data_IF_094476513357
#
_entry.id   IF_094476513357
#
_cell.length_a   1.000
_cell.length_b   1.000
_cell.length_c   1.000
_cell.angle_alpha   90.00
_cell.angle_beta   90.00
_cell.angle_gamma   90.00
#
_symmetry.space_group_name_H-M   'P 1'
#
loop_
_entity.id
_entity.type
_entity.pdbx_description
1 polymer ?
#
# COMPACT_ATOMS: atom_id res chain seq x y z
N UNK A 1 -3.24 -11.26 1.66
CA UNK A 1 -2.33 -10.22 1.21
C UNK A 1 -1.29 -9.96 3.21
N UNK A 2 -0.15 -9.47 2.01
CA UNK A 2 0.77 -9.38 3.24
C UNK A 2 0.53 -8.31 3.85
N UNK A 3 0.85 -8.19 5.40
CA UNK A 3 0.91 -6.90 6.37
C UNK A 3 1.17 -5.65 5.64
N UNK A 4 1.98 -5.76 5.25
CA UNK A 4 2.63 -4.35 4.90
C UNK A 4 2.59 -3.67 3.64
N UNK A 5 1.02 -4.30 3.09
CA UNK A 5 0.17 -2.65 2.37
C UNK A 5 -0.18 -1.88 3.15
N UNK A 6 -0.35 -1.57 4.39
CA UNK A 6 -0.28 -0.93 4.98
C UNK A 6 0.76 -0.14 6.15
N UNK A 7 0.56 1.03 6.16
CA UNK A 7 1.68 1.68 7.19
C UNK A 7 1.39 0.97 8.40
N UNK A 8 2.35 0.78 9.01
CA UNK A 8 2.24 0.52 11.11
C UNK A 8 1.44 1.85 11.63
N UNK A 9 0.92 1.43 13.11
CA UNK A 9 -0.02 2.61 13.38
C UNK A 9 -1.52 2.32 12.77
N UNK A 10 -2.21 1.34 12.26
CA UNK A 10 -3.34 1.25 12.27
C UNK A 10 -3.92 0.82 13.72
N UNK A 11 -5.36 1.77 13.96
CA UNK A 11 -5.73 1.70 15.78
C UNK A 11 -6.61 0.87 15.13
N UNK A 12 -7.30 0.71 13.75
CA UNK A 12 -8.99 0.05 13.68
C UNK A 12 -9.19 -0.28 12.91
N UNK A 13 -9.86 -1.42 12.31
CA UNK A 13 -10.27 -1.87 11.35
C UNK A 13 -11.55 -2.08 11.61
N UNK A 14 -12.45 -2.46 10.12
CA UNK A 14 -13.80 -2.82 10.08
C UNK A 14 -13.88 -3.40 8.89
N UNK A 15 -14.58 -5.21 8.91
CA UNK A 15 -14.81 -5.46 8.06
C UNK A 15 -16.03 -5.78 7.96
N UNK A 16 -16.78 -6.03 6.75
CA UNK A 16 -17.69 -6.42 6.29
C UNK A 16 -17.79 -7.93 5.60
N UNK A 17 -17.85 -9.16 6.19
CA UNK A 17 -17.16 -10.27 5.57
C UNK A 17 -18.65 -11.29 4.16
N UNK A 18 -19.66 -10.69 4.87
CA UNK A 18 -20.86 -10.81 3.30
C UNK A 18 -20.48 -10.10 1.77
N UNK A 19 -19.94 -8.55 2.03
CA UNK A 19 -19.42 -7.69 0.95
C UNK A 19 -18.24 -7.42 0.92
N UNK A 20 -17.25 -7.88 1.70
CA UNK A 20 -15.74 -7.73 1.46
C UNK A 20 -15.32 -6.10 1.72
N UNK A 21 -16.27 -5.08 2.01
CA UNK A 21 -16.17 -4.13 2.37
C UNK A 21 -15.09 -3.92 3.80
N UNK A 22 -14.13 -2.93 3.48
CA UNK A 22 -13.20 -2.94 4.72
C UNK A 22 -12.83 -1.41 4.78
N UNK A 23 -12.38 -0.91 6.16
CA UNK A 23 -11.71 -0.26 6.57
C UNK A 23 -10.68 0.01 7.36
N UNK A 24 -9.59 0.78 7.21
CA UNK A 24 -8.68 0.72 7.93
C UNK A 24 -8.06 2.10 8.69
N UNK A 25 -8.22 2.65 9.75
CA UNK A 25 -7.81 3.70 10.80
C UNK A 25 -7.04 4.06 11.01
N UNK A 26 -6.03 4.80 10.50
CA UNK A 26 -4.91 6.01 11.09
C UNK A 26 -5.28 6.51 11.82
N UNK A 27 -4.44 6.83 12.73
CA UNK A 27 -4.83 8.57 13.95
C UNK A 27 -4.51 9.43 12.97
N UNK A 28 -3.72 9.66 11.84
CA UNK A 28 -3.30 10.60 11.51
C UNK A 28 -2.77 10.20 9.90
N UNK A 29 -3.44 11.65 8.90
CA UNK A 29 -2.67 10.78 7.41
C UNK A 29 -1.27 10.65 7.23
N UNK A 30 -1.12 9.87 6.68
CA UNK A 30 0.70 9.12 6.98
C UNK A 30 1.45 9.23 5.22
N UNK A 31 2.36 9.70 5.45
CA UNK A 31 3.51 9.93 3.75
C UNK A 31 5.08 9.38 3.93
N UNK A 32 5.81 8.73 2.99
CA UNK A 32 6.75 8.27 3.52
C UNK A 32 7.23 7.87 1.66
N UNK A 33 8.90 8.61 1.16
CA UNK A 33 9.38 7.98 0.44
C UNK A 33 9.64 6.59 0.46
N UNK A 34 9.74 5.68 -0.68
CA UNK A 34 10.56 4.53 -1.07
C UNK A 34 11.23 4.22 -1.82
N UNK A 35 12.21 3.49 -1.98
CA UNK A 35 13.29 3.70 -2.95
C UNK A 35 12.65 3.15 -4.50
N UNK A 36 13.63 4.27 -5.60
CA UNK A 36 13.19 4.10 -6.67
C UNK A 36 11.66 5.44 -6.86
N UNK A 37 12.31 6.49 -5.98
CA UNK A 37 11.80 7.83 -6.19
C UNK A 37 10.01 7.71 -5.75
N UNK A 38 9.50 6.72 -5.81
CA UNK A 38 8.40 6.35 -5.19
C UNK A 38 7.52 7.33 -3.93
N UNK A 39 7.38 8.38 -3.51
CA UNK A 39 6.01 8.33 -2.74
C UNK A 39 4.89 8.42 -2.54
N UNK A 40 4.55 7.60 -1.39
CA UNK A 40 3.19 7.41 -0.74
C UNK A 40 2.98 8.02 0.06
N UNK A 41 1.36 8.22 -0.15
CA UNK A 41 0.31 8.70 0.84
C UNK A 41 -0.77 7.94 1.34
N UNK A 42 -1.28 7.97 2.54
CA UNK A 42 -2.32 7.21 3.00
C UNK A 42 -2.65 8.87 3.94
N UNK A 43 -4.17 8.77 3.89
CA UNK A 43 -5.13 9.05 4.38
C UNK A 43 -5.46 8.58 5.44
N UNK A 44 -5.85 9.44 6.46
CA UNK A 44 -6.54 8.27 7.91
C UNK A 44 -7.44 7.47 8.44
N UNK A 45 -8.47 7.50 6.66
CA UNK A 45 -8.87 6.17 6.12
C UNK A 45 -9.00 5.58 4.99
N UNK A 46 -8.38 4.16 5.16
CA UNK A 46 -8.08 4.08 3.99
C UNK A 46 -9.77 2.53 3.93
N UNK A 47 -9.90 2.73 2.79
CA UNK A 47 -11.47 1.59 2.77
C UNK A 47 -11.32 0.97 1.16
N UNK A 48 -11.84 -0.34 0.67
CA UNK A 48 -12.07 -1.12 -0.42
C UNK A 48 -12.86 -2.07 -0.31
N UNK A 49 -12.88 -2.85 -1.23
CA UNK A 49 -13.51 -3.85 -0.87
C UNK A 49 -12.27 -4.96 -1.30
N UNK A 50 -12.26 -5.99 -0.39
CA UNK A 50 -11.33 -7.68 -0.33
C UNK A 50 -11.83 -8.74 -1.21
N UNK A 51 -11.73 -9.19 -1.68
CA UNK A 51 -12.22 -10.54 -2.43
C UNK A 51 -10.94 -11.41 -2.62
N UNK A 52 -11.06 -12.85 -2.66
CA UNK A 52 -10.09 -13.50 -3.11
C UNK A 52 -8.62 -13.14 -4.69
N UNK A 53 -7.51 -13.20 -4.02
CA UNK A 53 -6.49 -12.31 -4.66
C UNK A 53 -6.63 -10.78 -4.83
N UNK A 54 -7.55 -10.37 -4.71
CA UNK A 54 -8.19 -8.64 -5.01
C UNK A 54 -8.36 -7.54 -4.27
N UNK A 55 -7.47 -6.16 -4.10
CA UNK A 55 -8.38 -5.72 -3.66
C UNK A 55 -8.89 -4.27 -4.58
N UNK A 56 -10.41 -4.08 -4.24
CA UNK A 56 -10.81 -3.18 -5.35
C UNK A 56 -11.57 -2.03 -4.56
N UNK A 57 -11.74 -0.83 -6.04
CA UNK A 57 -12.89 0.11 -5.19
C UNK A 57 -11.87 0.53 -4.20
N UNK A 58 -10.19 0.93 -4.02
CA UNK A 58 -9.49 1.40 -2.84
C UNK A 58 -9.52 3.02 -2.93
N UNK A 59 -9.84 3.36 -1.58
CA UNK A 59 -9.53 4.94 -1.26
C UNK A 59 -9.06 4.78 0.10
N UNK A 60 -8.25 6.34 -0.02
CA UNK A 60 -7.11 7.20 1.06
C UNK A 60 -5.41 6.57 0.73
N UNK A 61 -5.30 5.97 -0.32
CA UNK A 61 -4.04 5.52 -0.76
C UNK A 61 -3.41 6.20 -1.74
N UNK A 62 -2.54 7.23 -1.91
CA UNK A 62 -2.09 7.66 -3.01
C UNK A 62 -0.74 7.29 -3.41
N UNK A 63 0.01 7.66 -4.70
CA UNK A 63 1.35 7.44 -5.18
C UNK A 63 1.58 9.03 -5.99
N UNK A 64 3.11 9.47 -5.85
CA UNK A 64 2.91 10.68 -6.30
C UNK A 64 3.85 10.18 -7.94
N UNK A 65 3.65 10.23 -9.06
CA UNK A 65 4.38 10.06 -10.53
C UNK A 65 4.35 11.07 -11.47
N UNK A 66 5.97 11.12 -11.66
CA UNK A 66 6.18 12.75 -11.80
C UNK A 66 5.82 13.73 -10.59
N UNK A 67 4.82 14.68 -11.64
CA UNK A 67 4.67 16.05 -10.22
C UNK A 67 3.06 15.90 -9.99
N UNK A 68 2.16 14.94 -10.00
CA UNK A 68 0.68 14.64 -9.88
C UNK A 68 0.42 13.37 -8.72
N UNK A 69 -0.07 13.71 -7.75
CA UNK A 69 -0.82 12.54 -7.02
C UNK A 69 -1.96 11.68 -7.62
N UNK A 70 -1.88 10.44 -7.82
CA UNK A 70 -2.43 9.57 -8.29
C UNK A 70 -3.13 8.29 -7.29
N UNK A 71 -4.47 8.09 -7.16
CA UNK A 71 -5.24 6.95 -6.18
C UNK A 71 -4.37 6.07 -6.71
N UNK A 72 -4.56 4.68 -5.96
CA UNK A 72 -3.72 3.05 -5.45
C UNK A 72 -5.47 2.86 -5.79
N UNK A 73 -6.04 2.46 -6.76
CA UNK A 73 -7.50 1.81 -6.89
C UNK A 73 -7.99 0.70 -6.88
N UNK A 74 -6.89 -0.51 -7.12
CA UNK A 74 -6.88 -1.70 -7.39
C UNK A 74 -5.56 -2.38 -7.13
N UNK A 75 -5.34 -3.52 -6.06
CA UNK A 75 -4.05 -4.29 -6.02
C UNK A 75 -4.56 -6.16 -6.25
N UNK A 76 -4.14 -6.24 -7.32
CA UNK A 76 -4.44 -7.65 -7.93
C UNK A 76 -3.61 -8.44 -7.17
N UNK A 77 -3.14 -9.83 -6.38
CA UNK A 77 -1.97 -10.63 -6.30
C UNK A 77 -2.47 -11.72 -7.36
N UNK A 78 -1.21 -11.97 -7.97
CA UNK A 78 -0.81 -13.04 -8.96
C UNK A 78 0.34 -13.41 -8.46
N UNK A 79 0.05 -15.14 -7.95
CA UNK A 79 1.24 -15.84 -7.22
C UNK A 79 2.16 -14.77 -5.99
N UNK A 80 2.99 -14.75 -6.81
CA UNK A 80 4.04 -14.24 -6.10
C UNK A 80 4.49 -12.56 -5.99
N UNK A 81 3.77 -12.04 -6.87
CA UNK A 81 3.18 -10.53 -7.47
C UNK A 81 2.07 -10.13 -6.94
N UNK A 82 2.79 -8.94 -6.95
CA UNK A 82 1.15 -7.74 -6.55
C UNK A 82 0.91 -6.74 -7.60
N UNK A 83 0.07 -6.85 -8.31
CA UNK A 83 0.15 -5.57 -9.31
C UNK A 83 -0.71 -4.27 -8.45
N UNK A 84 -0.20 -3.32 -8.43
CA UNK A 84 -1.02 -1.96 -8.34
C UNK A 84 -1.53 -1.10 -9.23
N UNK A 85 -2.84 -0.82 -9.46
CA UNK A 85 -3.44 0.05 -10.57
C UNK A 85 -3.71 1.09 -9.72
N UNK A 86 -3.32 2.37 -10.20
CA UNK A 86 -4.13 3.71 -10.37
C UNK A 86 -5.13 3.61 -12.06
N UNK A 87 -5.62 2.61 -12.50
CA UNK A 87 -6.83 3.25 -13.21
C UNK A 87 -6.12 2.95 -14.64
N UNK A 88 -5.45 4.16 -14.95
CA UNK A 88 -4.76 4.40 -16.44
C UNK A 88 -3.85 3.25 -16.85
N UNK A 89 -3.07 3.13 -15.57
CA UNK A 89 -1.73 2.38 -15.41
C UNK A 89 -1.13 1.65 -14.25
N UNK A 90 -0.81 0.51 -14.59
CA UNK A 90 -0.37 -0.68 -13.23
C UNK A 90 1.23 -0.78 -12.90
N UNK A 91 1.76 -1.54 -11.65
CA UNK A 91 2.65 -1.49 -11.74
C UNK A 91 3.00 -2.84 -10.68
N UNK A 92 4.08 -3.71 -11.28
CA UNK A 92 3.78 -5.28 -10.48
C UNK A 92 4.98 -5.36 -9.15
N UNK A 93 5.16 -6.12 -8.30
CA UNK A 93 5.77 -6.09 -7.53
C UNK A 93 6.23 -7.30 -6.71
N UNK A 94 7.17 -8.09 -6.49
CA UNK A 94 7.14 -9.51 -5.90
C UNK A 94 6.36 -8.95 -4.58
N UNK A 95 5.96 -10.07 -3.79
CA UNK A 95 5.33 -10.09 -2.95
C UNK A 95 6.11 -10.18 -1.31
N UNK A 96 7.33 -10.16 -1.58
CA UNK A 96 8.36 -10.35 -0.35
C UNK A 96 8.54 -8.75 0.04
N UNK A 97 8.31 -7.86 -0.62
CA UNK A 97 8.48 -6.62 -0.16
C UNK A 97 7.55 -5.95 0.34
N UNK A 98 6.52 -6.88 0.67
CA UNK A 98 5.21 -6.45 1.83
C UNK A 98 5.68 -7.24 2.53
N UNK A 99 6.00 -8.02 3.36
CA UNK A 99 5.78 -8.90 4.74
C UNK A 99 6.33 -7.82 5.64
N UNK A 100 7.16 -6.81 5.45
CA UNK A 100 7.24 -5.80 6.30
C UNK A 100 6.02 -4.60 6.47
N UNK A 101 5.34 -3.89 7.50
CA UNK A 101 4.73 -2.55 7.50
C UNK A 101 6.05 -1.85 7.32
N UNK A 102 5.40 -0.39 6.32
CA UNK A 102 6.63 0.56 6.56
C UNK A 102 6.04 1.70 7.53
N UNK A 103 7.01 2.38 8.38
CA UNK A 103 6.40 3.32 9.08
C UNK A 103 6.22 4.53 8.78
N UNK A 104 5.38 5.52 9.23
CA UNK A 104 5.45 6.53 8.79
C UNK A 104 6.30 7.49 8.71
N UNK A 105 6.65 8.64 8.07
CA UNK A 105 7.81 9.90 7.64
C UNK A 105 9.15 8.20 6.81
N UNK A 106 9.67 7.48 7.60
CA UNK A 106 10.78 7.03 7.03
C UNK A 106 10.80 5.63 6.36
N UNK A 107 9.05 4.93 6.03
CA UNK A 107 8.83 3.70 5.17
C UNK A 107 9.79 2.75 5.92
N UNK A 108 10.62 2.13 4.92
CA UNK A 108 11.21 0.77 5.80
C UNK A 108 12.70 1.00 6.64
N UNK A 109 13.24 2.40 6.14
CA UNK A 109 14.50 3.10 6.34
C UNK A 109 14.65 3.57 8.31
N UNK A 110 13.62 3.00 8.94
CA UNK A 110 13.18 3.29 10.59
C UNK A 110 14.17 2.80 11.63
N UNK A 111 15.30 2.45 11.03
CA UNK A 111 16.15 1.58 12.20
C UNK A 111 17.33 1.78 11.04
N UNK A 112 18.54 2.17 12.32
CA UNK A 112 19.77 2.36 12.06
C UNK A 112 20.61 1.43 11.48
N UNK A 113 20.17 0.55 10.62
CA UNK A 113 20.56 -0.33 9.99
C UNK A 113 19.93 -1.37 8.93
N UNK A 114 20.16 -1.73 8.11
CA UNK A 114 19.66 -2.42 7.15
C UNK A 114 18.66 -2.05 6.18
N UNK A 115 19.08 -1.53 5.09
CA UNK A 115 17.70 -1.01 3.78
C UNK A 115 17.63 -2.44 3.25
N UNK A 116 16.34 -2.87 4.25
CA UNK A 116 15.43 -3.69 2.88
C UNK A 116 15.05 -3.23 1.51
N UNK A 117 15.95 -3.19 0.38
CA UNK A 117 15.68 -2.88 -0.75
C UNK A 117 14.39 -3.30 -1.36
N UNK A 118 13.70 -2.27 -1.59
CA UNK A 118 12.59 -2.31 -2.04
C UNK A 118 12.72 -2.70 -4.02
N UNK A 119 12.36 -4.18 -4.19
CA UNK A 119 13.44 -5.27 -5.59
C UNK A 119 12.24 -4.52 -6.48
N UNK A 120 12.65 -3.73 -7.31
CA UNK A 120 11.84 -3.49 -8.69
C UNK A 120 12.27 -4.23 -9.92
N UNK A 121 11.56 -4.85 -10.19
CA UNK A 121 11.93 -5.68 -11.61
C UNK A 121 11.62 -4.55 -12.87
N UNK A 122 12.98 -4.66 -13.52
CA UNK A 122 12.90 -3.96 -14.68
C UNK A 122 12.26 -4.96 -16.07
#
# INVERSE_FOLDING_TARGET
FPVGLLPKGVIKYDLDESTGRFHAYLNDTCSFSLEGSYQLKYKSTISGIISNNRLKDLSGISVKVFFVWLNIVEVIRDDEELEFSVGIASASFPIDNFYECPQCGCGLDCGNGRVSKFRIKS
#
